data_IF_357441796837
#
_entry.id   IF_357441796837
#
_cell.length_a   1.000
_cell.length_b   1.000
_cell.length_c   1.000
_cell.angle_alpha   90.00
_cell.angle_beta   90.00
_cell.angle_gamma   90.00
#
_symmetry.space_group_name_H-M   'P 1'
#
loop_
_entity.id
_entity.type
_entity.pdbx_description
1 polymer ?
#
# COMPACT_ATOMS: atom_id res chain seq x y z
N UNK A 1 -1.70 -13.09 31.39
CA UNK A 1 -1.32 -13.55 30.47
C UNK A 1 0.03 -14.19 29.94
N UNK A 2 0.01 -14.83 29.01
CA UNK A 2 1.34 -15.41 28.49
C UNK A 2 2.32 -14.36 27.89
N UNK A 3 3.56 -14.38 28.06
CA UNK A 3 4.75 -13.68 27.68
C UNK A 3 4.40 -13.55 25.75
N UNK A 4 3.77 -14.78 25.03
CA UNK A 4 3.70 -14.96 24.17
C UNK A 4 2.84 -14.40 23.60
N UNK A 5 2.01 -14.18 23.83
CA UNK A 5 0.47 -13.31 23.56
C UNK A 5 1.23 -11.90 23.78
N UNK A 6 1.40 -11.73 24.48
CA UNK A 6 2.60 -9.86 24.86
C UNK A 6 3.58 -9.86 23.16
N UNK A 7 3.64 -10.59 22.71
CA UNK A 7 4.60 -10.95 21.70
C UNK A 7 3.80 -10.32 20.50
N UNK A 8 2.69 -11.26 20.61
CA UNK A 8 1.76 -11.16 19.29
C UNK A 8 1.29 -10.05 19.49
N UNK A 9 0.77 -9.24 20.32
CA UNK A 9 0.25 -7.94 20.65
C UNK A 9 1.16 -6.44 19.51
N UNK A 10 2.40 -6.86 20.19
CA UNK A 10 3.54 -5.92 19.73
C UNK A 10 3.34 -6.03 18.47
N UNK A 11 3.84 -7.47 17.94
CA UNK A 11 3.54 -7.73 16.01
C UNK A 11 2.22 -7.24 15.49
N UNK A 12 1.10 -7.21 16.46
CA UNK A 12 0.10 -6.72 15.42
C UNK A 12 0.55 -5.24 15.30
N UNK A 13 0.60 -4.65 16.56
CA UNK A 13 0.81 -2.65 16.64
C UNK A 13 1.77 -2.52 15.38
N UNK A 14 2.53 -3.73 15.46
CA UNK A 14 3.62 -3.47 14.23
C UNK A 14 3.18 -3.35 12.84
N UNK A 15 2.70 -4.33 12.38
CA UNK A 15 2.12 -4.60 11.47
C UNK A 15 0.67 -3.34 11.09
N UNK A 16 -0.03 -2.61 12.02
CA UNK A 16 -0.88 -1.82 11.90
C UNK A 16 -0.73 -0.30 12.19
N UNK A 17 0.73 -0.60 12.25
CA UNK A 17 1.55 0.74 11.58
C UNK A 17 1.76 0.86 10.36
N UNK A 18 2.69 -0.35 9.92
CA UNK A 18 2.50 -0.67 8.44
C UNK A 18 1.59 -0.60 7.02
N UNK A 19 0.64 -1.05 8.00
CA UNK A 19 -0.74 -1.37 7.18
C UNK A 19 -1.17 0.56 6.43
N UNK A 20 -0.99 1.17 8.09
CA UNK A 20 -1.46 2.60 7.98
C UNK A 20 -0.54 3.53 7.60
N UNK A 21 0.64 2.64 7.31
CA UNK A 21 1.89 4.12 6.09
C UNK A 21 2.22 3.40 4.70
N UNK A 22 1.31 2.43 4.18
CA UNK A 22 1.25 1.51 2.78
C UNK A 22 0.07 2.46 2.31
N UNK A 23 -1.17 2.56 3.11
CA UNK A 23 -2.51 3.25 2.59
C UNK A 23 -2.31 4.75 2.39
N UNK A 24 -1.12 5.12 2.95
CA UNK A 24 -0.73 6.80 2.90
C UNK A 24 -0.38 7.07 1.39
N UNK A 25 0.88 6.26 1.28
CA UNK A 25 1.91 5.76 0.26
C UNK A 25 1.16 5.76 -1.25
N UNK A 26 0.09 4.45 -0.96
CA UNK A 26 -0.76 3.82 -2.04
C UNK A 26 -1.71 5.79 -2.21
N UNK A 27 -2.40 6.36 -1.82
CA UNK A 27 -3.06 7.52 -1.73
C UNK A 27 -2.14 8.65 -2.42
N UNK A 28 -1.41 8.61 -1.66
CA UNK A 28 -0.28 9.82 -2.74
C UNK A 28 -0.28 9.38 -3.77
N UNK A 29 0.82 8.23 -4.37
CA UNK A 29 0.70 7.62 -5.45
C UNK A 29 -0.09 7.91 -6.29
N UNK A 30 -1.52 7.39 -5.99
CA UNK A 30 -2.63 7.00 -6.78
C UNK A 30 -2.84 8.87 -7.13
N UNK A 31 -2.99 9.81 -6.28
CA UNK A 31 -3.37 11.20 -7.07
C UNK A 31 -1.72 11.89 -7.57
N UNK A 32 -0.41 11.44 -7.90
CA UNK A 32 0.24 11.62 -8.56
C UNK A 32 -0.07 10.95 -9.97
N UNK A 33 -0.61 9.94 -9.80
CA UNK A 33 -0.92 8.95 -11.46
C UNK A 33 -2.05 9.44 -12.58
N UNK A 34 -2.81 10.26 -10.82
CA UNK A 34 -4.25 11.12 -11.55
C UNK A 34 -3.92 12.61 -12.13
N UNK A 35 -2.85 13.39 -11.69
CA UNK A 35 -2.45 14.68 -12.20
C UNK A 35 -1.46 14.49 -13.39
N UNK A 36 -0.69 12.92 -13.60
CA UNK A 36 0.28 12.84 -14.92
C UNK A 36 -0.80 12.06 -15.90
N UNK A 37 -2.04 11.24 -15.77
CA UNK A 37 -3.07 11.41 -16.34
C UNK A 37 -3.79 12.25 -16.99
N UNK A 38 -3.85 13.89 -16.41
CA UNK A 38 -3.95 14.99 -16.89
C UNK A 38 -3.31 15.14 -18.26
N UNK A 39 -3.90 14.51 -19.18
CA UNK A 39 -2.98 14.90 -20.65
C UNK A 39 -3.65 15.46 -22.14
N UNK A 40 -5.03 16.34 -21.18
CA UNK A 40 -5.54 16.74 -21.79
C UNK A 40 -5.36 18.03 -22.75
N UNK A 41 -4.09 18.34 -22.43
CA UNK A 41 -3.33 19.58 -23.30
C UNK A 41 -2.45 19.06 -24.05
N UNK A 42 -1.92 17.80 -24.04
CA UNK A 42 -0.56 16.77 -24.72
C UNK A 42 -1.11 16.43 -25.96
N UNK A 43 -0.51 16.83 -27.07
CA UNK A 43 -0.47 16.07 -28.25
C UNK A 43 -0.10 13.83 -27.79
N UNK A 44 -0.44 13.41 -28.54
CA UNK A 44 -0.30 11.88 -28.65
C UNK A 44 1.18 11.54 -28.41
N UNK A 45 2.00 12.27 -29.57
CA UNK A 45 3.31 12.20 -29.08
C UNK A 45 4.31 12.48 -27.80
N UNK A 46 3.69 13.13 -26.74
CA UNK A 46 3.89 13.85 -25.78
C UNK A 46 3.57 13.40 -24.41
N UNK A 47 2.54 12.20 -24.35
CA UNK A 47 2.04 11.28 -23.74
C UNK A 47 2.73 10.99 -22.83
N UNK A 48 2.67 10.90 -21.47
CA UNK A 48 3.66 10.14 -20.21
C UNK A 48 3.72 8.70 -20.01
N UNK A 49 3.52 8.05 -21.30
CA UNK A 49 2.79 6.62 -21.14
C UNK A 49 3.86 5.99 -20.62
N UNK A 50 5.18 6.20 -20.43
CA UNK A 50 6.15 4.59 -19.71
C UNK A 50 6.06 5.28 -18.08
N UNK A 51 6.28 6.95 -18.08
CA UNK A 51 6.23 7.39 -16.11
C UNK A 51 5.02 7.03 -16.29
N UNK A 52 3.72 6.86 -16.38
CA UNK A 52 2.77 6.38 -15.78
C UNK A 52 2.61 5.32 -15.79
N UNK A 53 2.82 4.26 -16.62
CA UNK A 53 3.20 2.83 -16.81
C UNK A 53 4.12 2.08 -15.35
N UNK A 54 5.50 3.02 -15.53
CA UNK A 54 6.31 2.80 -14.09
C UNK A 54 5.35 3.20 -12.65
N UNK A 55 4.85 4.20 -12.67
CA UNK A 55 4.07 4.78 -11.59
C UNK A 55 2.81 3.61 -11.24
N UNK A 56 2.25 3.10 -12.39
CA UNK A 56 1.17 2.29 -11.67
C UNK A 56 1.76 0.82 -11.65
N UNK A 57 3.37 0.20 -12.05
CA UNK A 57 3.74 -0.74 -11.31
C UNK A 57 4.30 -0.68 -9.91
N UNK A 58 4.70 0.52 -9.93
CA UNK A 58 4.85 1.06 -8.49
C UNK A 58 3.52 1.13 -7.47
N UNK A 59 2.52 1.45 -7.83
CA UNK A 59 1.11 1.15 -7.19
C UNK A 59 0.78 -0.32 -7.27
N UNK A 60 0.92 -0.83 -8.09
CA UNK A 60 1.18 -2.62 -8.03
C UNK A 60 1.55 -3.24 -7.03
N UNK A 61 2.41 -2.91 -7.18
CA UNK A 61 3.82 -3.36 -6.12
C UNK A 61 3.30 -2.86 -4.44
N UNK A 62 2.86 -1.81 -4.03
CA UNK A 62 2.80 -1.26 -2.71
C UNK A 62 1.29 -2.57 -2.16
N UNK A 63 0.22 -2.06 -3.06
CA UNK A 63 -1.38 -2.96 -3.12
C UNK A 63 -1.02 -4.67 -2.61
N UNK A 64 0.12 -4.94 -3.58
CA UNK A 64 0.51 -6.42 -3.15
C UNK A 64 1.00 -6.19 -1.59
N UNK A 65 1.93 -5.56 -1.17
CA UNK A 65 2.40 -5.27 0.12
C UNK A 65 0.82 -5.26 0.95
N UNK A 66 0.42 -4.46 0.99
CA UNK A 66 -1.06 -3.82 1.72
C UNK A 66 -1.66 -5.40 1.89
N UNK A 67 -1.77 -6.29 0.93
CA UNK A 67 -2.55 -7.50 0.91
C UNK A 67 -2.13 -8.18 2.00
N UNK A 68 -0.89 -8.74 1.89
CA UNK A 68 -0.33 -9.41 2.42
C UNK A 68 -0.04 -9.01 4.03
N UNK A 69 -0.02 -7.28 4.30
CA UNK A 69 0.39 -6.93 5.53
C UNK A 69 -0.84 -7.17 6.19
N UNK A 70 -2.55 -7.01 5.47
CA UNK A 70 -3.95 -6.91 6.08
C UNK A 70 -4.23 -8.44 6.74
N UNK A 71 -3.68 -9.50 5.26
CA UNK A 71 -3.96 -11.20 5.71
C UNK A 71 -3.39 -11.39 7.36
N UNK A 72 -2.11 -10.85 7.60
CA UNK A 72 -1.41 -11.29 8.50
C UNK A 72 -1.94 -10.68 9.68
N UNK A 73 -1.96 -8.96 9.71
CA UNK A 73 -3.07 -8.86 10.57
C UNK A 73 -4.78 -9.52 11.15
N UNK A 74 -5.21 -9.99 10.09
CA UNK A 74 -6.34 -10.89 10.32
C UNK A 74 -5.85 -12.38 10.52
N UNK A 75 -4.70 -12.46 10.53
CA UNK A 75 -4.48 -13.90 11.21
C UNK A 75 -4.21 -13.75 12.76
N UNK A 76 -3.60 -12.88 12.81
CA UNK A 76 -2.86 -12.60 14.24
C UNK A 76 -4.13 -12.22 15.18
N UNK A 77 -5.20 -11.50 15.07
CA UNK A 77 -6.01 -11.28 15.22
C UNK A 77 -7.14 -12.06 15.65
N UNK A 78 -7.06 -12.99 14.85
CA UNK A 78 -7.93 -14.35 15.18
C UNK A 78 -6.99 -15.39 15.85
N UNK A 79 -5.60 -15.38 16.15
CA UNK A 79 -5.06 -16.12 16.71
C UNK A 79 -5.18 -15.24 18.63
N UNK A 80 -5.31 -13.98 18.24
CA UNK A 80 -5.21 -13.44 19.81
C UNK A 80 -6.89 -13.18 20.40
N UNK A 81 -7.82 -13.94 20.03
CA UNK A 81 -9.19 -13.85 20.23
C UNK A 81 -9.59 -13.79 21.70
#
# INVERSE_FOLDING_TARGET
MSLQNEMRRVQLTNLEHTAKRLRMEIEDLARIICINLDCSLKRPDELPVEEVDSQWDDLKSKWAELAVVSSNIQRLKTELG
#
